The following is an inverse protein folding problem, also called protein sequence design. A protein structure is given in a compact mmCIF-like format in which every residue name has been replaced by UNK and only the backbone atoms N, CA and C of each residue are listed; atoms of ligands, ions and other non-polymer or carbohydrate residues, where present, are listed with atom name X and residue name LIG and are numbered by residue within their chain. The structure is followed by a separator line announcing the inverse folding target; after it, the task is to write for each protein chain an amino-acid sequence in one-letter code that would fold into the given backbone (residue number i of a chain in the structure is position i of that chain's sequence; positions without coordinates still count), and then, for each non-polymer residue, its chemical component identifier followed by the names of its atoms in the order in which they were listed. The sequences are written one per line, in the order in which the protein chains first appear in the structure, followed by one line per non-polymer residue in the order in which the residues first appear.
data_IF_726948778136
#
_entry.id   IF_726948778136
#
_cell.length_a   1.000
_cell.length_b   1.000
_cell.length_c   1.000
_cell.angle_alpha   90.00
_cell.angle_beta   90.00
_cell.angle_gamma   90.00
#
_symmetry.space_group_name_H-M   'P 1'
#
loop_
_entity.id
_entity.type
_entity.pdbx_description
1 polymer ?
#
# COMPACT_ATOMS: atom_id res chain seq x y z
N UNK A 1 -10.32 17.92 13.65
CA UNK A 1 -10.84 17.84 14.80
C UNK A 1 -9.84 17.18 16.02
N UNK A 2 -10.26 17.76 17.14
CA UNK A 2 -9.38 17.45 18.30
C UNK A 2 -9.23 16.12 18.39
N UNK A 3 -7.58 16.20 18.89
CA UNK A 3 -6.99 14.78 19.05
C UNK A 3 -7.97 14.04 20.44
N UNK A 4 -8.18 12.88 19.65
CA UNK A 4 -8.82 11.80 20.59
C UNK A 4 -10.19 11.87 19.80
N UNK A 5 -11.02 12.53 19.45
CA UNK A 5 -12.43 12.22 18.65
C UNK A 5 -12.79 11.12 17.83
N UNK A 6 -13.60 10.43 18.09
CA UNK A 6 -14.15 9.07 17.47
C UNK A 6 -15.15 9.22 16.79
N UNK A 7 -15.35 9.28 15.10
CA UNK A 7 -15.81 9.61 14.24
C UNK A 7 -16.68 7.91 13.94
N UNK A 8 -17.46 7.84 13.78
CA UNK A 8 -18.53 6.86 13.25
C UNK A 8 -19.46 7.34 11.94
N UNK A 9 -18.93 6.19 11.30
CA UNK A 9 -19.39 6.08 9.61
C UNK A 9 -20.29 4.91 9.55
N UNK A 10 -21.28 5.24 9.28
CA UNK A 10 -22.64 4.13 8.86
C UNK A 10 -23.34 4.03 7.73
N UNK A 11 -23.68 3.16 7.06
CA UNK A 11 -24.07 2.85 5.89
C UNK A 11 -25.10 2.25 5.95
N UNK A 12 -26.60 3.37 6.41
CA UNK A 12 -27.36 2.54 6.41
C UNK A 12 -28.05 3.09 5.27
N UNK A 13 -28.90 1.71 3.80
CA UNK A 13 -29.84 1.93 2.93
C UNK A 13 -28.59 2.37 1.56
N UNK A 14 -27.59 3.12 1.76
CA UNK A 14 -27.11 3.60 0.49
C UNK A 14 -26.65 5.11 1.10
N UNK A 15 -27.08 5.21 2.03
CA UNK A 15 -26.98 6.72 2.96
C UNK A 15 -25.94 6.45 4.04
N UNK A 16 -24.84 7.50 3.90
CA UNK A 16 -24.27 7.51 4.82
C UNK A 16 -24.70 8.48 6.21
N UNK A 17 -23.87 8.52 7.15
CA UNK A 17 -24.08 9.04 8.44
C UNK A 17 -23.01 9.07 9.04
N UNK A 18 -22.54 10.59 9.18
CA UNK A 18 -21.50 10.58 10.24
C UNK A 18 -21.88 10.95 11.85
N UNK A 19 -21.10 10.27 12.68
CA UNK A 19 -21.77 10.50 14.30
C UNK A 19 -20.68 10.81 15.00
N UNK A 20 -20.11 11.57 16.11
CA UNK A 20 -19.19 11.53 17.03
C UNK A 20 -18.52 13.31 16.95
N UNK A 21 -19.46 13.84 15.76
CA UNK A 21 -18.45 15.36 15.91
C UNK A 21 -20.20 16.28 15.31
N UNK A 22 -19.97 17.35 15.98
CA UNK A 22 -21.33 18.53 16.11
C UNK A 22 -21.49 18.80 14.32
N UNK A 23 -20.34 18.97 14.10
CA UNK A 23 -20.13 19.32 11.98
C UNK A 23 -20.24 18.75 11.02
N UNK A 24 -20.76 17.45 11.22
CA UNK A 24 -20.74 16.20 10.40
C UNK A 24 -22.06 15.66 10.13
N UNK A 25 -23.33 16.40 10.34
CA UNK A 25 -24.56 15.87 10.13
C UNK A 25 -24.74 15.27 8.83
N UNK A 26 -24.25 15.71 7.98
CA UNK A 26 -25.09 14.85 6.50
C UNK A 26 -23.55 14.90 5.78
N UNK A 27 -23.39 13.21 5.42
CA UNK A 27 -22.67 12.94 4.41
C UNK A 27 -23.38 12.91 2.77
N UNK A 28 -22.66 13.02 1.54
CA UNK A 28 -23.12 12.56 0.31
C UNK A 28 -23.42 11.89 -0.26
N UNK A 29 -24.90 11.35 -0.62
CA UNK A 29 -25.04 10.34 -0.67
C UNK A 29 -24.85 9.06 -1.51
N UNK A 30 -23.39 9.56 -2.00
CA UNK A 30 -22.61 8.34 -2.63
C UNK A 30 -21.66 7.23 -1.60
N UNK A 31 -21.53 7.92 -0.30
CA UNK A 31 -20.79 7.59 0.72
C UNK A 31 -19.28 7.35 0.19
N UNK A 32 -18.65 8.10 -0.97
CA UNK A 32 -17.35 8.09 -0.98
C UNK A 32 -17.02 9.27 -0.12
N UNK A 33 -15.96 8.95 0.97
CA UNK A 33 -15.34 9.84 1.63
C UNK A 33 -14.11 9.72 1.89
N UNK A 34 -13.49 10.93 1.55
CA UNK A 34 -11.87 11.57 1.89
C UNK A 34 -11.98 11.73 3.41
N UNK A 35 -10.93 11.31 4.09
CA UNK A 35 -10.18 12.01 5.17
C UNK A 35 -9.26 12.33 5.52
N UNK A 36 -8.80 13.92 5.40
CA UNK A 36 -7.96 14.34 5.71
C UNK A 36 -7.40 14.96 7.36
N UNK A 37 -6.49 14.75 8.00
CA UNK A 37 -6.13 15.43 9.16
C UNK A 37 -4.94 15.88 9.10
N UNK A 38 -4.98 17.06 10.45
CA UNK A 38 -3.94 18.59 10.69
C UNK A 38 -2.93 17.77 10.91
N UNK A 39 -1.88 18.33 10.39
CA UNK A 39 -0.69 18.30 10.67
C UNK A 39 -0.15 17.74 11.84
N UNK A 40 0.61 16.66 11.97
CA UNK A 40 1.07 16.34 13.05
C UNK A 40 -0.23 15.46 13.95
N UNK A 41 -1.71 15.33 13.83
CA UNK A 41 -2.32 14.19 13.90
C UNK A 41 -2.47 12.53 13.76
N UNK A 42 -2.62 11.82 13.67
CA UNK A 42 -3.14 10.60 13.87
C UNK A 42 -4.90 10.36 13.15
N UNK A 43 -4.55 9.39 12.18
CA UNK A 43 -5.76 8.51 12.79
C UNK A 43 -6.28 7.38 12.49
N UNK A 44 -6.23 6.43 13.57
CA UNK A 44 -6.71 4.77 13.56
C UNK A 44 -7.59 4.59 13.20
N UNK A 45 -7.93 3.16 12.37
CA UNK A 45 -8.30 2.43 11.79
C UNK A 45 -8.38 1.03 12.14
N UNK A 46 -9.38 0.28 12.82
CA UNK A 46 -9.24 -0.71 14.13
C UNK A 46 -7.89 -0.88 14.29
N UNK A 47 -6.81 -2.01 14.15
CA UNK A 47 -5.74 -2.06 14.74
C UNK A 47 -4.58 -0.98 14.25
N UNK A 48 -4.80 -0.37 13.45
CA UNK A 48 -3.82 0.56 12.77
C UNK A 48 -3.88 2.02 13.20
N UNK A 49 -2.79 2.14 13.17
CA UNK A 49 -2.45 3.84 13.17
C UNK A 49 -1.95 4.78 11.38
N UNK A 50 -2.22 5.53 11.31
CA UNK A 50 -1.88 6.08 10.23
C UNK A 50 -1.76 7.57 10.29
N UNK A 51 -0.36 8.00 10.02
CA UNK A 51 0.04 9.48 10.37
C UNK A 51 -0.36 10.30 9.16
N UNK A 52 0.37 10.03 7.85
CA UNK A 52 0.61 10.18 6.43
C UNK A 52 -0.87 9.85 5.25
N UNK A 53 -1.31 10.45 4.74
CA UNK A 53 -2.15 10.40 3.81
C UNK A 53 -3.51 10.67 3.69
N UNK A 54 -4.46 10.59 2.98
CA UNK A 54 -5.47 10.54 2.69
C UNK A 54 -6.34 8.88 3.02
N UNK A 55 -7.06 8.83 4.68
CA UNK A 55 -7.90 8.06 4.18
C UNK A 55 -9.85 8.03 3.33
N UNK A 56 -9.15 6.93 2.35
CA UNK A 56 -10.53 6.89 1.56
C UNK A 56 -11.37 5.76 1.51
N UNK A 57 -12.98 6.25 2.03
CA UNK A 57 -13.90 5.35 2.16
C UNK A 57 -14.90 5.15 0.77
N UNK A 58 -14.82 3.91 0.11
CA UNK A 58 -15.79 3.63 -0.79
C UNK A 58 -16.66 2.73 -0.31
N UNK A 59 -18.31 3.33 -0.56
CA UNK A 59 -19.17 2.51 -0.42
C UNK A 59 -19.29 1.19 -1.15
N UNK A 60 -19.81 -0.11 -0.36
CA UNK A 60 -19.99 -1.40 -1.20
C UNK A 60 -20.93 -1.43 -1.60
N UNK A 61 -21.96 -1.10 -1.31
CA UNK A 61 -23.13 -1.23 -1.28
C UNK A 61 -24.03 -0.92 -0.39
N UNK A 62 -25.47 -0.96 -0.14
CA UNK A 62 -26.42 -1.27 0.92
C UNK A 62 -25.95 -1.72 1.98
N UNK A 63 -25.63 -3.34 1.83
CA UNK A 63 -25.46 -3.97 3.13
C UNK A 63 -24.32 -4.34 2.76
N UNK A 64 -23.14 -3.94 2.58
CA UNK A 64 -21.75 -4.21 2.59
C UNK A 64 -20.59 -3.71 3.29
N UNK A 65 -20.88 -2.39 3.41
CA UNK A 65 -19.90 -1.47 4.44
C UNK A 65 -19.06 -0.79 3.64
N UNK A 66 -17.39 -0.87 3.84
CA UNK A 66 -17.11 0.29 3.31
C UNK A 66 -15.41 -0.79 2.83
N UNK A 67 -15.32 -0.23 1.07
CA UNK A 67 -13.46 -0.59 1.09
C UNK A 67 -13.25 0.94 1.96
N UNK A 68 -11.89 0.19 2.86
CA UNK A 68 -11.30 1.48 3.13
C UNK A 68 -9.81 1.19 2.73
N UNK A 69 -9.41 2.14 2.09
CA UNK A 69 -7.95 2.00 1.61
C UNK A 69 -7.02 4.15 1.83
N UNK A 70 -5.92 4.05 1.87
CA UNK A 70 -5.27 4.76 2.13
C UNK A 70 -4.31 5.33 1.01
N UNK A 71 -4.51 6.32 0.95
CA UNK A 71 -3.67 7.10 -0.44
C UNK A 71 -2.68 7.70 -0.25
N UNK A 72 -1.03 7.81 0.01
CA UNK A 72 -0.31 8.00 0.56
C UNK A 72 1.02 7.84 -0.31
N UNK A 73 1.87 8.99 -0.15
CA UNK A 73 3.00 9.16 -0.91
C UNK A 73 3.98 7.90 -0.73
N UNK A 74 4.59 7.18 -1.69
CA UNK A 74 5.58 5.84 -1.65
C UNK A 74 6.66 5.89 -0.56
N UNK A 75 7.07 6.71 0.04
CA UNK A 75 7.99 6.71 1.16
C UNK A 75 7.15 6.99 2.80
N UNK A 76 6.63 7.24 2.40
CA UNK A 76 5.54 7.40 3.56
C UNK A 76 4.68 6.08 3.40
N UNK A 77 4.21 5.56 2.16
CA UNK A 77 4.35 3.97 2.73
C UNK A 77 5.17 3.20 3.03
N UNK A 78 6.24 2.77 3.08
CA UNK A 78 7.23 2.18 3.39
C UNK A 78 7.82 2.83 4.70
N UNK A 79 7.67 3.56 5.07
CA UNK A 79 7.53 3.69 6.45
C UNK A 79 7.19 2.68 7.62
N UNK A 80 5.57 2.60 6.64
CA UNK A 80 5.19 1.46 7.74
C UNK A 80 4.99 0.02 7.32
N UNK A 81 5.78 -0.22 5.96
CA UNK A 81 6.21 -1.85 5.82
C UNK A 81 6.72 -2.33 6.84
N UNK A 82 6.18 -3.21 6.87
CA UNK A 82 6.32 -4.64 8.32
C UNK A 82 6.69 -5.40 8.35
N UNK A 83 7.80 -6.17 7.16
CA UNK A 83 8.32 -6.97 6.27
C UNK A 83 9.46 -7.39 6.88
N UNK A 84 10.52 -6.96 7.70
CA UNK A 84 11.54 -7.07 8.25
C UNK A 84 11.96 -6.56 9.43
N UNK A 85 12.52 -7.13 10.67
CA UNK A 85 13.28 -6.81 11.91
C UNK A 85 13.72 -5.60 12.01
N UNK A 86 13.35 -4.53 12.45
CA UNK A 86 14.14 -2.72 12.09
C UNK A 86 15.82 -3.08 12.61
N UNK A 87 15.81 -3.91 13.43
CA UNK A 87 17.06 -4.32 14.37
C UNK A 87 18.18 -4.88 13.45
N UNK A 88 18.09 -5.66 12.13
CA UNK A 88 18.64 -6.23 10.99
C UNK A 88 19.95 -4.39 10.57
N UNK A 89 20.90 -5.25 9.98
CA UNK A 89 21.76 -4.63 8.96
C UNK A 89 21.45 -3.57 8.03
N UNK A 90 21.75 -2.59 8.47
CA UNK A 90 20.96 -1.18 7.54
C UNK A 90 21.22 -1.44 6.21
N UNK A 91 22.28 -2.33 5.48
CA UNK A 91 22.12 -2.67 3.94
C UNK A 91 21.40 -3.45 3.96
N UNK A 92 20.98 -4.80 4.22
CA UNK A 92 19.58 -5.30 4.36
C UNK A 92 18.50 -4.70 4.33
N UNK A 93 18.54 -3.58 5.39
CA UNK A 93 17.20 -2.80 5.39
C UNK A 93 17.12 -2.14 4.35
N UNK A 94 18.02 -1.75 3.43
CA UNK A 94 18.19 -0.37 2.49
C UNK A 94 17.72 -1.42 1.15
N UNK A 95 18.29 -2.53 0.86
CA UNK A 95 17.97 -3.69 -0.05
C UNK A 95 16.53 -3.73 -0.36
N UNK A 96 15.86 -4.31 1.35
CA UNK A 96 14.50 -4.35 1.37
C UNK A 96 13.74 -3.26 0.72
N UNK A 97 14.41 -2.37 1.30
CA UNK A 97 13.41 -0.86 1.06
C UNK A 97 13.34 -0.57 -0.49
N UNK A 98 14.18 -0.72 -1.48
CA UNK A 98 14.37 -1.08 -2.95
C UNK A 98 13.49 -1.91 -3.38
N UNK A 99 13.47 -3.11 -3.10
CA UNK A 99 12.71 -4.56 -3.08
C UNK A 99 11.03 -3.64 -2.98
N UNK A 100 10.58 -3.48 -1.74
CA UNK A 100 9.50 -3.34 -1.51
C UNK A 100 8.82 -1.95 -2.33
N UNK A 101 9.93 -1.44 -2.89
CA UNK A 101 9.66 0.41 -3.19
C UNK A 101 9.08 -0.06 -4.75
N UNK A 102 10.09 -0.97 -5.40
CA UNK A 102 10.06 -1.44 -6.83
C UNK A 102 8.62 -2.45 -7.25
N UNK A 103 8.26 -3.29 -5.98
CA UNK A 103 6.96 -4.07 -6.21
C UNK A 103 6.01 -3.02 -5.93
N UNK A 104 6.31 -1.98 -5.34
CA UNK A 104 4.87 -1.43 -4.83
C UNK A 104 4.74 0.18 -6.00
N UNK A 105 5.69 0.34 -6.92
CA UNK A 105 5.78 1.04 -7.90
C UNK A 105 5.31 0.30 -9.33
N UNK A 106 5.62 -0.88 -9.24
CA UNK A 106 5.02 -1.93 -10.39
C UNK A 106 3.83 -2.52 -10.16
N UNK A 107 3.71 -2.34 -9.01
CA UNK A 107 1.72 -2.98 -8.93
C UNK A 107 0.95 -1.60 -9.29
N UNK A 108 1.42 -0.67 -8.90
CA UNK A 108 0.66 0.96 -9.27
C UNK A 108 0.64 1.05 -10.46
N UNK A 109 1.91 0.79 -11.20
CA UNK A 109 1.98 1.36 -12.85
C UNK A 109 1.10 0.03 -13.62
N UNK A 110 0.73 -1.55 -12.90
CA UNK A 110 0.22 -2.46 -13.89
C UNK A 110 -1.25 -2.39 -13.79
N UNK A 111 -1.94 -1.55 -12.59
CA UNK A 111 -3.09 -1.66 -11.94
C UNK A 111 -3.46 0.06 -12.36
N UNK A 112 -3.01 0.69 -12.83
CA UNK A 112 -3.25 2.49 -12.73
C UNK A 112 -3.70 3.23 -14.23
N UNK A 113 -4.90 3.26 -14.38
CA UNK A 113 -5.24 3.02 -15.68
C UNK A 113 -5.61 4.71 -15.84
N UNK A 114 -4.43 5.56 -17.10
CA UNK A 114 -4.74 6.66 -17.16
C UNK A 114 -5.73 7.73 -17.58
N UNK A 115 -6.29 6.44 -18.40
CA UNK A 115 -7.46 7.02 -19.04
C UNK A 115 -8.91 7.05 -18.41
N UNK A 116 -8.61 6.09 -17.30
CA UNK A 116 -10.04 6.31 -16.39
C UNK A 116 -9.65 7.04 -14.73
N UNK A 117 -8.77 7.49 -14.74
CA UNK A 117 -8.53 8.70 -13.86
C UNK A 117 -9.72 9.58 -13.40
N UNK A 118 -9.86 9.14 -12.19
CA UNK A 118 -10.77 10.46 -11.68
C UNK A 118 -10.58 10.94 -10.15
N UNK A 119 -10.38 12.20 -9.74
CA UNK A 119 -10.06 12.23 -8.19
C UNK A 119 -9.82 11.55 -7.62
N UNK A 120 -11.00 11.04 -7.62
CA UNK A 120 -11.04 10.01 -6.26
C UNK A 120 -10.78 8.54 -6.54
N UNK A 121 -10.23 8.11 -7.38
CA UNK A 121 -10.31 6.38 -8.09
C UNK A 121 -8.67 6.57 -8.67
N UNK A 122 -8.02 7.33 -8.47
CA UNK A 122 -6.55 7.29 -9.24
C UNK A 122 -6.20 6.64 -10.77
N UNK A 123 -7.48 6.05 -11.18
CA UNK A 123 -6.89 5.20 -12.73
C UNK A 123 -7.48 3.40 -11.76
N UNK A 124 -7.79 3.21 -11.09
CA UNK A 124 -7.47 1.65 -10.43
C UNK A 124 -8.91 1.27 -11.85
N UNK A 125 -8.42 -0.26 -11.98
CA UNK A 125 -8.95 -0.77 -12.91
C UNK A 125 -10.50 -1.42 -12.46
N UNK A 126 -11.64 -1.70 -12.72
CA UNK A 126 -13.02 -2.16 -12.19
C UNK A 126 -12.82 -3.51 -10.95
N UNK A 127 -11.53 -4.09 -11.98
CA UNK A 127 -11.02 -5.36 -11.01
C UNK A 127 -10.63 -5.22 -10.05
N UNK A 128 -10.00 -3.94 -9.40
CA UNK A 128 -9.43 -3.51 -8.42
C UNK A 128 -10.39 -3.04 -7.75
N UNK A 129 -10.97 -2.14 -8.79
CA UNK A 129 -12.33 -1.49 -7.78
C UNK A 129 -13.62 -2.20 -6.86
N UNK A 130 -13.72 -3.94 -7.48
CA UNK A 130 -14.34 -4.43 -6.93
C UNK A 130 -13.52 -5.28 -5.95
N UNK A 131 -12.62 -5.55 -5.61
CA UNK A 131 -11.71 -6.04 -4.55
C UNK A 131 -11.27 -5.22 -3.66
N UNK A 132 -10.94 -4.21 -3.57
CA UNK A 132 -10.38 -3.64 -2.39
C UNK A 132 -10.46 -1.90 -2.71
N UNK A 133 -10.72 -1.22 -3.85
CA UNK A 133 -10.50 0.15 -4.36
C UNK A 133 -8.73 0.33 -3.87
N UNK A 134 -7.80 -0.50 -3.97
CA UNK A 134 -6.59 0.14 -3.77
C UNK A 134 -5.50 -0.59 -4.65
N UNK A 135 -4.24 -0.20 -4.86
CA UNK A 135 -3.39 -0.85 -6.24
C UNK A 135 -2.63 -2.18 -5.02
N UNK A 136 -2.81 -2.15 -3.92
CA UNK A 136 -1.91 -2.84 -2.83
C UNK A 136 -2.59 -2.85 -2.13
N UNK A 137 -2.58 -4.69 -1.70
CA UNK A 137 -3.27 -5.06 -0.30
C UNK A 137 -2.53 -4.97 0.90
N UNK A 138 -2.71 -4.76 2.02
CA UNK A 138 -1.97 -4.12 3.45
C UNK A 138 -1.68 -5.72 4.34
N UNK A 139 -1.65 -6.59 3.97
CA UNK A 139 -1.74 -8.00 4.39
C UNK A 139 -0.65 -8.90 3.63
N UNK A 140 0.09 -10.21 4.49
CA UNK A 140 1.50 -10.73 3.20
C UNK A 140 1.15 -11.37 2.50
N UNK A 141 -0.21 -11.23 1.61
CA UNK A 141 -0.47 -11.71 0.05
C UNK A 141 -0.18 -10.61 -0.26
N UNK A 142 0.11 -9.32 0.12
CA UNK A 142 0.67 -8.75 -1.22
C UNK A 142 1.71 -8.08 -0.27
N UNK A 143 2.19 -7.17 0.56
CA UNK A 143 3.22 -6.24 1.77
C UNK A 143 2.38 -6.55 2.73
N UNK A 144 3.42 -6.84 3.70
CA UNK A 144 2.49 -6.22 5.14
C UNK A 144 2.90 -4.99 5.79
N UNK A 145 1.26 -4.02 5.63
CA UNK A 145 1.20 -2.74 6.33
C UNK A 145 1.14 -2.27 7.54
N UNK A 146 1.90 -1.90 8.58
CA UNK A 146 1.12 -2.00 9.52
C UNK A 146 0.99 -0.35 10.18
N UNK A 147 1.48 0.31 8.96
CA UNK A 147 1.18 1.74 9.28
C UNK A 147 2.04 2.46 10.36
N UNK A 148 1.73 3.53 11.10
CA UNK A 148 2.98 4.71 11.93
C UNK A 148 3.24 3.91 12.76
N UNK A 149 2.78 3.03 13.86
CA UNK A 149 3.48 2.26 14.42
C UNK A 149 5.30 1.53 13.90
N UNK A 150 4.87 1.22 12.91
CA UNK A 150 6.16 0.46 12.37
C UNK A 150 7.03 2.02 12.31
N UNK A 151 6.53 3.30 11.74
CA UNK A 151 7.53 3.89 11.26
C UNK A 151 7.98 4.27 12.70
N UNK A 152 7.29 4.59 13.92
CA UNK A 152 8.19 5.26 15.68
C UNK A 152 8.87 3.80 15.90
N UNK A 153 8.59 2.88 15.61
CA UNK A 153 9.12 1.31 16.51
C UNK A 153 10.50 1.06 15.37
N UNK A 154 10.83 1.82 14.55
CA UNK A 154 11.74 1.32 13.39
C UNK A 154 12.42 2.22 12.73
N UNK A 155 13.26 3.16 13.19
CA UNK A 155 14.22 4.16 13.15
C UNK A 155 15.25 3.79 12.10
N UNK A 156 15.45 2.69 12.38
CA UNK A 156 16.70 2.01 11.19
C UNK A 156 16.19 1.61 10.12
N UNK A 157 14.73 1.58 9.94
CA UNK A 157 13.99 1.15 8.97
C UNK A 157 13.82 2.49 7.96
N UNK A 158 13.20 3.32 9.14
CA UNK A 158 13.11 5.19 8.01
C UNK A 158 14.61 5.15 7.85
N UNK A 159 15.53 5.22 8.40
CA UNK A 159 16.55 5.69 7.95
C UNK A 159 16.98 4.89 6.26
N UNK A 160 16.89 3.35 6.40
CA UNK A 160 17.19 2.87 4.93
C UNK A 160 16.44 3.43 3.81
N UNK A 161 15.07 2.79 3.99
CA UNK A 161 14.23 4.23 3.38
C UNK A 161 14.51 5.49 2.93
N UNK A 162 14.50 6.20 3.31
CA UNK A 162 15.49 7.28 3.29
C UNK A 162 16.63 7.51 2.49
N UNK A 163 17.84 7.17 2.99
CA UNK A 163 18.80 5.91 2.10
C UNK A 163 19.02 5.94 0.88
N UNK A 164 17.50 5.28 0.46
CA UNK A 164 17.40 4.78 -0.79
C UNK A 164 16.29 5.81 -1.48
N UNK A 165 15.61 6.64 -1.23
CA UNK A 165 14.81 7.55 -1.93
C UNK A 165 14.92 7.78 -2.63
N UNK A 166 13.38 7.70 -3.96
CA UNK A 166 13.18 7.64 -5.06
C UNK A 166 13.92 6.71 -5.60
N UNK A 167 14.27 5.50 -5.45
CA UNK A 167 15.54 4.53 -6.16
C UNK A 167 14.25 3.57 -6.20
N UNK A 168 14.21 2.73 -7.52
CA UNK A 168 13.69 1.58 -8.08
C UNK A 168 14.93 0.30 -8.91
N UNK A 169 14.40 -0.47 -8.80
CA UNK A 169 15.28 -1.97 -9.42
C UNK A 169 14.43 -1.42 -11.07
N UNK A 170 15.34 -1.02 -11.73
CA UNK A 170 14.82 -1.51 -13.13
C UNK A 170 15.13 -2.69 -14.39
N UNK A 171 14.60 -3.23 -15.24
CA UNK A 171 15.24 -4.29 -15.77
C UNK A 171 15.21 -3.52 -17.65
N UNK A 172 16.41 -3.34 -18.29
CA UNK A 172 16.10 -3.04 -19.65
C UNK A 172 16.47 -3.76 -20.80
N UNK A 173 16.61 -5.28 -20.12
CA UNK A 173 16.68 -6.69 -21.18
C UNK A 173 16.74 -6.38 -22.88
N UNK A 174 17.19 -5.80 -23.27
CA UNK A 174 16.95 -5.47 -24.31
C UNK A 174 15.93 -4.48 -25.13
N UNK A 175 15.06 -4.20 -23.78
CA UNK A 175 13.80 -3.55 -24.71
C UNK A 175 14.07 -1.84 -24.53
N UNK A 176 13.48 -0.83 -25.10
CA UNK A 176 13.47 0.26 -25.47
C UNK A 176 13.58 1.04 -24.47
N UNK A 177 12.90 1.05 -23.27
CA UNK A 177 12.86 1.32 -21.77
C UNK A 177 13.29 0.99 -21.22
N UNK A 178 13.96 1.13 -20.04
CA UNK A 178 14.00 0.17 -18.79
C UNK A 178 12.14 -0.06 -18.29
N UNK A 179 12.26 -1.37 -17.43
CA UNK A 179 11.01 -1.39 -17.07
C UNK A 179 11.23 -1.51 -15.05
N UNK A 180 10.60 -1.33 -14.44
CA UNK A 180 10.37 -1.20 -13.02
C UNK A 180 9.95 -2.65 -12.80
N UNK A 181 10.48 -3.47 -12.59
CA UNK A 181 10.64 -4.87 -12.20
C UNK A 181 9.71 -5.14 -11.05
N UNK A 182 9.24 -6.31 -10.81
CA UNK A 182 8.29 -6.78 -10.02
C UNK A 182 8.90 -7.49 -9.36
N UNK A 183 9.49 -6.93 -8.36
CA UNK A 183 10.73 -7.40 -7.12
C UNK A 183 9.67 -8.07 -6.37
N UNK A 184 9.55 -9.43 -6.28
CA UNK A 184 9.24 -10.53 -5.13
C UNK A 184 10.54 -11.14 -4.44
N UNK A 185 9.81 -11.16 -3.29
CA UNK A 185 10.53 -11.57 -1.91
C UNK A 185 10.23 -12.09 -1.00
N UNK A 186 10.96 -13.12 -0.25
CA UNK A 186 10.57 -14.07 0.48
C UNK A 186 11.35 -14.20 1.71
N UNK A 187 11.03 -15.15 3.31
CA UNK A 187 11.73 -15.06 4.33
C UNK A 187 12.51 -15.95 4.17
N UNK A 188 12.79 -16.91 3.18
CA UNK A 188 13.45 -18.20 2.92
C UNK A 188 13.69 -18.52 1.71
N UNK A 189 14.57 -19.01 0.72
CA UNK A 189 14.99 -19.69 -0.57
C UNK A 189 14.69 -20.87 -0.27
N UNK A 190 15.23 -21.49 0.99
CA UNK A 190 16.17 -23.13 1.09
C UNK A 190 16.95 -23.20 0.44
N UNK A 191 17.97 -22.76 0.50
CA UNK A 191 19.00 -22.96 -0.70
C UNK A 191 19.35 -22.18 -2.18
N UNK A 192 17.66 -22.24 -2.59
CA UNK A 192 18.08 -22.17 -4.09
C UNK A 192 16.08 -21.35 -4.46
N UNK A 193 16.81 -20.05 -4.94
CA UNK A 193 15.04 -19.35 -5.47
C UNK A 193 14.52 -20.64 -6.56
N UNK A 194 13.38 -20.20 -6.83
CA UNK A 194 12.55 -20.40 -7.99
C UNK A 194 11.81 -19.32 -8.67
N UNK A 195 12.11 -19.57 -10.40
CA UNK A 195 11.49 -18.68 -11.06
C UNK A 195 10.24 -18.09 -11.28
N UNK A 196 9.49 -16.90 -11.35
CA UNK A 196 8.50 -16.70 -10.79
C UNK A 196 6.94 -17.45 -10.86
N UNK A 197 6.80 -18.32 -12.26
CA UNK A 197 6.11 -19.14 -13.12
C UNK A 197 5.64 -20.43 -11.59
N UNK A 198 6.90 -20.64 -11.30
CA UNK A 198 6.80 -21.66 -10.19
C UNK A 198 6.46 -21.29 -8.55
N UNK A 199 7.54 -19.97 -8.48
CA UNK A 199 7.65 -19.42 -6.91
C UNK A 199 6.01 -19.35 -6.42
N UNK A 200 5.54 -17.85 -7.24
CA UNK A 200 4.14 -17.01 -7.26
C UNK A 200 2.78 -17.72 -8.17
N UNK A 201 3.13 -18.45 -9.01
CA UNK A 201 1.54 -19.12 -9.80
C UNK A 201 1.93 -18.15 -10.81
N UNK A 202 2.73 -17.20 -11.68
CA UNK A 202 3.07 -16.31 -12.58
C UNK A 202 2.77 -16.87 -13.93
N UNK A 203 1.25 -16.31 -14.78
CA UNK A 203 1.02 -16.98 -15.95
C UNK A 203 2.43 -16.47 -16.94
N UNK A 204 3.26 -15.26 -16.60
CA UNK A 204 4.31 -15.12 -17.48
C UNK A 204 5.44 -15.31 -16.85
N UNK A 205 6.71 -15.61 -17.66
CA UNK A 205 8.04 -16.02 -16.93
C UNK A 205 8.48 -14.19 -17.06
N UNK A 206 9.33 -13.72 -16.29
CA UNK A 206 9.81 -12.93 -16.18
C UNK A 206 11.35 -12.97 -16.25
N UNK A 207 12.39 -12.78 -17.37
CA UNK A 207 13.74 -12.97 -17.77
C UNK A 207 14.55 -12.73 -16.42
N UNK A 208 13.76 -12.01 -15.29
CA UNK A 208 14.93 -11.65 -14.28
C UNK A 208 14.50 -12.02 -13.23
N UNK A 209 13.45 -13.18 -13.00
CA UNK A 209 13.10 -13.87 -11.79
C UNK A 209 13.44 -15.22 -12.27
N UNK A 210 14.67 -15.47 -12.48
CA UNK A 210 15.64 -16.97 -12.67
C UNK A 210 15.72 -17.89 -11.21
N UNK A 211 15.61 -19.18 -11.78
CA UNK A 211 16.11 -19.93 -10.60
C UNK A 211 17.72 -19.80 -10.43
N UNK A 212 17.89 -19.38 -9.01
CA UNK A 212 19.61 -19.22 -8.60
C UNK A 212 19.44 -20.17 -7.51
N UNK A 213 20.73 -20.71 -7.54
CA UNK A 213 21.47 -21.05 -6.38
C UNK A 213 21.65 -20.26 -5.16
N UNK A 214 21.36 -20.44 -3.87
CA UNK A 214 21.26 -19.32 -2.83
C UNK A 214 21.75 -20.12 -1.73
N UNK A 215 23.49 -20.33 -1.44
CA UNK A 215 23.12 -20.88 -0.37
C UNK A 215 23.58 -20.79 1.05
#
# INVERSE_FOLDING_TARGET
ISGGATINIINSNGNCYLTGHPLLSKVPASCNIGIRWSDGGRIRVGPREHKHGVLKLRNKGVSSGFHVSLAVNIEKYLYGLAEMPSHWNVKALEAQALVGRSYAVFQYLKRNIPSEKTDIDAGLSSSRKSYCWCHIGSTASSQYYYGYLKEIAGPNWVQAVNNTSGKVITYDGGYTQSTVVQAFYSSSTGGKTNDNVVGFGSATPWPYLKTVDDP
#
